data_IF_440081580571
#
_entry.id   IF_440081580571
#
_cell.length_a   1.000
_cell.length_b   1.000
_cell.length_c   1.000
_cell.angle_alpha   90.00
_cell.angle_beta   90.00
_cell.angle_gamma   90.00
#
_symmetry.space_group_name_H-M   'P 1'
#
loop_
_entity.id
_entity.type
_entity.pdbx_description
1 polymer ?
#
# COMPACT_ATOMS: atom_id res chain seq x y z
N UNK A 1 -32.28 -32.11 40.33
CA UNK A 1 -32.54 -33.69 40.75
C UNK A 1 -33.99 -33.82 40.00
N UNK A 2 -34.35 -34.65 39.45
CA UNK A 2 -33.75 -35.72 38.92
C UNK A 2 -34.33 -36.13 37.66
N UNK A 3 -33.88 -36.52 36.17
CA UNK A 3 -32.93 -37.52 35.78
C UNK A 3 -33.89 -38.81 36.26
N UNK A 4 -34.03 -39.68 35.48
CA UNK A 4 -33.95 -40.87 34.51
C UNK A 4 -34.97 -41.18 33.72
N UNK A 5 -34.63 -41.35 32.71
CA UNK A 5 -34.08 -42.76 31.41
C UNK A 5 -35.18 -43.51 31.14
N UNK A 6 -35.99 -43.70 30.36
CA UNK A 6 -35.61 -44.67 28.52
C UNK A 6 -35.88 -45.92 29.30
N UNK A 7 -36.43 -46.65 28.79
CA UNK A 7 -36.63 -46.96 27.51
C UNK A 7 -37.83 -48.18 26.83
N UNK A 8 -38.25 -48.27 26.18
CA UNK A 8 -38.85 -49.57 25.57
C UNK A 8 -39.71 -49.06 24.21
N UNK A 9 -38.99 -49.39 23.01
CA UNK A 9 -39.59 -49.78 21.36
C UNK A 9 -38.32 -49.68 21.07
N UNK A 10 -37.90 -50.73 20.58
CA UNK A 10 -36.49 -50.59 19.69
C UNK A 10 -36.36 -52.42 19.60
N UNK A 11 -36.81 -52.71 18.33
CA UNK A 11 -35.73 -53.94 17.51
C UNK A 11 -35.33 -53.94 16.91
N UNK A 12 -34.23 -54.90 16.88
CA UNK A 12 -32.40 -55.00 17.31
C UNK A 12 -31.89 -54.54 15.31
N UNK A 13 -32.90 -53.83 14.71
CA UNK A 13 -32.11 -53.44 13.36
C UNK A 13 -32.53 -51.66 13.06
N UNK A 14 -32.75 -50.99 14.30
CA UNK A 14 -32.98 -49.98 13.78
C UNK A 14 -33.60 -49.03 12.75
N UNK A 15 -34.89 -49.06 13.05
CA UNK A 15 -35.89 -48.81 11.83
C UNK A 15 -36.61 -48.47 12.57
N UNK A 16 -37.81 -47.61 12.85
CA UNK A 16 -38.82 -47.12 13.56
C UNK A 16 -40.33 -48.08 12.67
N UNK A 17 -40.89 -48.40 13.30
CA UNK A 17 -42.19 -49.31 13.05
C UNK A 17 -43.51 -48.49 12.81
N UNK A 18 -44.20 -48.34 11.75
CA UNK A 18 -45.03 -47.40 11.40
C UNK A 18 -46.40 -48.85 11.86
N UNK A 19 -47.10 -48.48 12.70
CA UNK A 19 -48.91 -48.93 12.63
C UNK A 19 -49.80 -48.23 11.73
N UNK A 20 -50.36 -48.72 11.01
CA UNK A 20 -51.44 -48.15 10.28
C UNK A 20 -52.67 -49.07 10.44
N UNK A 21 -53.56 -48.19 11.14
CA UNK A 21 -55.06 -48.78 11.28
C UNK A 21 -55.60 -48.19 10.43
N UNK A 22 -56.10 -49.16 9.91
CA UNK A 22 -57.03 -48.45 8.06
C UNK A 22 -58.12 -48.94 8.98
N UNK A 23 -59.25 -47.80 9.07
CA UNK A 23 -60.52 -47.92 8.72
C UNK A 23 -61.13 -47.66 7.88
N UNK A 24 -61.89 -48.60 6.81
CA UNK A 24 -62.54 -48.86 5.36
C UNK A 24 -63.26 -47.74 5.63
N UNK A 25 -63.09 -47.04 4.56
CA UNK A 25 -64.08 -46.14 3.93
C UNK A 25 -63.82 -46.03 2.06
N UNK A 26 -65.43 -46.45 1.99
CA UNK A 26 -65.94 -46.94 0.45
C UNK A 26 -65.45 -45.85 -0.86
N UNK A 27 -65.08 -46.59 -1.81
CA UNK A 27 -64.54 -45.72 -2.91
C UNK A 27 -65.15 -44.91 -3.87
N UNK A 28 -64.90 -43.64 -4.67
CA UNK A 28 -65.65 -43.16 -5.81
C UNK A 28 -63.82 -43.32 -7.24
N UNK A 29 -63.62 -43.14 -8.11
CA UNK A 29 -63.16 -43.89 -9.01
C UNK A 29 -62.41 -42.24 -9.74
N UNK A 30 -61.12 -42.49 -9.56
CA UNK A 30 -59.94 -41.36 -9.82
C UNK A 30 -60.58 -40.45 -11.25
N UNK A 31 -60.55 -39.32 -11.22
CA UNK A 31 -60.24 -37.93 -12.58
C UNK A 31 -59.32 -37.82 -12.36
N UNK A 32 -58.37 -38.05 -13.11
CA UNK A 32 -56.92 -37.67 -13.82
C UNK A 32 -57.32 -36.04 -14.06
N UNK A 33 -57.45 -35.47 -13.01
CA UNK A 33 -57.14 -33.79 -13.52
C UNK A 33 -55.40 -33.70 -13.60
N UNK A 34 -55.40 -33.31 -14.91
CA UNK A 34 -53.71 -32.74 -15.34
C UNK A 34 -53.47 -31.73 -14.82
N UNK A 35 -52.75 -32.13 -13.55
CA UNK A 35 -52.33 -30.60 -12.92
C UNK A 35 -51.33 -30.01 -13.90
N UNK A 36 -51.88 -29.09 -14.42
CA UNK A 36 -51.40 -27.83 -14.97
C UNK A 36 -49.30 -27.81 -14.77
N UNK A 37 -48.42 -28.24 -15.54
CA UNK A 37 -47.02 -27.63 -14.90
C UNK A 37 -46.97 -26.08 -14.92
N UNK A 38 -47.05 -25.87 -13.07
CA UNK A 38 -46.54 -25.02 -12.43
C UNK A 38 -45.68 -23.87 -13.85
N UNK A 39 -46.14 -22.84 -14.27
CA UNK A 39 -44.73 -22.00 -14.85
C UNK A 39 -43.57 -21.48 -14.18
N UNK A 40 -42.36 -22.41 -14.01
CA UNK A 40 -41.34 -22.05 -13.61
C UNK A 40 -41.27 -20.83 -12.81
N UNK A 41 -40.87 -20.66 -11.51
CA UNK A 41 -41.02 -19.44 -10.43
C UNK A 41 -39.70 -18.19 -11.29
N UNK A 42 -40.50 -17.27 -12.27
CA UNK A 42 -39.79 -15.96 -12.34
C UNK A 42 -37.68 -16.28 -11.72
N UNK A 43 -38.12 -15.86 -10.47
CA UNK A 43 -36.90 -16.28 -9.72
C UNK A 43 -35.92 -16.65 -10.09
N UNK A 44 -36.06 -18.12 -10.91
CA UNK A 44 -35.29 -19.09 -11.29
C UNK A 44 -33.91 -18.35 -12.26
N UNK A 45 -34.31 -17.83 -13.40
CA UNK A 45 -33.35 -16.98 -14.27
C UNK A 45 -32.75 -16.40 -13.56
N UNK A 46 -33.38 -15.07 -12.53
CA UNK A 46 -32.69 -14.05 -11.99
C UNK A 46 -31.19 -14.86 -11.23
N UNK A 47 -31.73 -15.94 -10.39
CA UNK A 47 -30.66 -16.34 -9.38
C UNK A 47 -29.13 -17.02 -10.38
N UNK A 48 -29.69 -17.87 -11.40
CA UNK A 48 -28.53 -18.42 -12.92
C UNK A 48 -28.02 -17.09 -12.99
N UNK A 49 -28.55 -16.08 -13.51
CA UNK A 49 -27.73 -15.09 -14.04
C UNK A 49 -27.05 -14.36 -13.07
N UNK A 50 -27.32 -14.23 -11.98
CA UNK A 50 -26.48 -13.32 -10.83
C UNK A 50 -25.59 -14.39 -10.42
N UNK A 51 -25.97 -15.75 -10.63
CA UNK A 51 -25.22 -16.62 -10.77
C UNK A 51 -23.72 -16.71 -11.24
N UNK A 52 -24.06 -16.74 -12.51
CA UNK A 52 -23.23 -16.89 -13.70
C UNK A 52 -22.22 -15.34 -13.87
N UNK A 53 -22.88 -14.02 -13.02
CA UNK A 53 -22.74 -12.86 -13.31
C UNK A 53 -21.27 -13.03 -12.10
N UNK A 54 -21.80 -13.38 -10.61
CA UNK A 54 -21.11 -13.81 -9.97
C UNK A 54 -19.49 -14.42 -10.68
N UNK A 55 -20.09 -15.85 -11.17
CA UNK A 55 -18.44 -16.64 -11.48
C UNK A 55 -17.72 -15.58 -12.44
N UNK A 56 -18.17 -15.06 -13.08
CA UNK A 56 -17.60 -14.19 -14.03
C UNK A 56 -16.28 -13.15 -13.36
N UNK A 57 -17.03 -12.76 -12.44
CA UNK A 57 -17.09 -11.66 -11.78
C UNK A 57 -15.11 -11.95 -11.00
N UNK A 58 -15.60 -13.62 -10.28
CA UNK A 58 -14.58 -13.93 -9.55
C UNK A 58 -13.03 -14.88 -10.77
N UNK A 59 -13.80 -15.18 -12.13
CA UNK A 59 -12.95 -15.66 -12.96
C UNK A 59 -12.12 -14.42 -13.27
N UNK A 60 -12.08 -13.17 -13.42
CA UNK A 60 -11.85 -11.66 -13.93
C UNK A 60 -10.79 -11.21 -12.67
N UNK A 61 -10.95 -11.45 -11.34
CA UNK A 61 -10.65 -11.06 -10.16
C UNK A 61 -9.31 -12.13 -10.40
N UNK A 62 -9.75 -13.19 -10.30
CA UNK A 62 -8.26 -13.93 -10.63
C UNK A 62 -7.34 -14.31 -11.32
N UNK A 63 -7.91 -13.29 -12.74
CA UNK A 63 -7.03 -12.94 -13.69
C UNK A 63 -6.04 -12.04 -13.65
N UNK A 64 -6.96 -11.07 -13.12
CA UNK A 64 -6.46 -10.11 -12.77
C UNK A 64 -5.31 -9.91 -11.59
N UNK A 65 -5.74 -10.56 -10.43
CA UNK A 65 -4.94 -10.97 -9.86
C UNK A 65 -3.57 -11.65 -9.94
N UNK A 66 -3.38 -13.02 -10.69
CA UNK A 66 -2.46 -13.64 -11.42
C UNK A 66 -1.38 -12.62 -12.23
N UNK A 67 -2.15 -11.33 -13.04
CA UNK A 67 -1.31 -10.78 -13.81
C UNK A 67 -0.54 -9.52 -12.95
N UNK A 68 -1.07 -9.07 -11.87
CA UNK A 68 -0.53 -8.41 -11.17
C UNK A 68 0.63 -9.55 -10.21
N UNK A 69 0.07 -10.46 -10.27
CA UNK A 69 1.29 -11.54 -9.29
C UNK A 69 2.31 -11.34 -10.22
N UNK A 70 2.50 -11.97 -11.16
CA UNK A 70 3.42 -12.09 -12.20
C UNK A 70 4.00 -10.80 -12.42
N UNK A 71 3.66 -9.30 -12.70
CA UNK A 71 4.29 -8.04 -12.73
C UNK A 71 5.16 -8.20 -11.46
N UNK A 72 4.54 -8.67 -10.20
CA UNK A 72 5.33 -8.02 -8.83
C UNK A 72 6.57 -9.22 -9.09
N UNK A 73 6.36 -10.38 -8.79
CA UNK A 73 7.79 -11.93 -9.12
C UNK A 73 8.85 -11.25 -10.06
N UNK A 74 7.97 -10.86 -11.32
CA UNK A 74 9.34 -10.68 -12.62
C UNK A 74 9.96 -9.17 -11.87
N UNK A 75 9.92 -8.49 -11.15
CA UNK A 75 10.76 -7.69 -10.48
C UNK A 75 11.94 -7.77 -9.88
N UNK A 76 12.30 -8.59 -9.76
CA UNK A 76 13.40 -9.37 -8.51
C UNK A 76 14.40 -10.46 -9.27
N UNK A 77 15.61 -9.55 -10.13
CA UNK A 77 16.55 -9.98 -9.89
C UNK A 77 17.80 -9.05 -9.65
N UNK A 78 18.72 -9.41 -8.35
CA UNK A 78 19.74 -9.04 -8.08
C UNK A 78 21.06 -9.94 -8.50
N UNK A 79 21.93 -8.90 -8.63
CA UNK A 79 23.53 -8.79 -8.69
C UNK A 79 23.58 -8.95 -10.26
N UNK A 80 24.17 -7.72 -10.54
CA UNK A 80 25.31 -8.04 -11.54
C UNK A 80 26.83 -7.10 -10.57
N UNK A 81 27.80 -7.58 -10.00
CA UNK A 81 28.54 -7.21 -9.37
C UNK A 81 30.37 -7.22 -10.22
N UNK A 82 30.30 -6.07 -10.86
CA UNK A 82 31.40 -5.98 -11.25
C UNK A 82 32.50 -4.97 -10.59
N UNK A 83 33.66 -5.38 -10.23
CA UNK A 83 34.53 -5.23 -9.05
C UNK A 83 35.27 -4.28 -9.78
N UNK A 84 35.81 -3.08 -9.59
CA UNK A 84 36.82 -2.43 -10.17
C UNK A 84 37.63 -1.93 -9.20
N UNK A 85 38.77 -1.97 -9.44
CA UNK A 85 40.14 -2.25 -8.64
C UNK A 85 40.27 -0.65 -8.35
N UNK A 86 40.66 -0.07 -7.27
CA UNK A 86 41.02 0.80 -6.41
C UNK A 86 42.77 0.94 -7.00
N UNK A 87 43.13 2.07 -7.73
CA UNK A 87 44.44 2.32 -7.72
C UNK A 87 44.45 4.35 -7.64
N UNK A 88 45.21 4.40 -6.51
CA UNK A 88 46.12 5.81 -6.38
C UNK A 88 45.62 6.80 -6.18
N UNK A 89 45.71 8.02 -5.48
CA UNK A 89 45.66 9.40 -5.38
C UNK A 89 47.19 9.60 -4.91
N UNK A 90 48.19 9.84 -5.80
CA UNK A 90 49.40 10.72 -4.83
C UNK A 90 49.58 12.09 -5.73
N UNK A 91 49.34 12.82 -4.47
CA UNK A 91 49.62 14.31 -4.70
C UNK A 91 51.10 14.71 -5.13
N UNK A 92 51.74 15.75 -6.29
CA UNK A 92 52.40 16.69 -6.18
C UNK A 92 52.29 17.61 -6.38
N UNK A 93 52.64 18.88 -6.66
CA UNK A 93 52.53 20.29 -6.64
C UNK A 93 53.08 21.05 -7.81
N UNK A 94 52.47 21.75 -8.38
CA UNK A 94 52.67 23.29 -9.61
C UNK A 94 54.06 23.03 -9.89
N UNK A 95 54.15 24.26 -10.74
CA UNK A 95 53.42 24.92 -12.36
C UNK A 95 54.65 24.97 -13.57
N UNK A 96 54.39 25.65 -14.32
CA UNK A 96 55.16 26.24 -15.59
C UNK A 96 54.34 26.57 -16.93
N UNK A 97 54.19 27.77 -17.11
CA UNK A 97 53.70 28.39 -18.66
C UNK A 97 54.65 27.96 -19.89
N UNK A 98 53.62 27.78 -21.08
CA UNK A 98 54.72 28.21 -22.65
C UNK A 98 53.28 27.99 -23.27
N UNK A 99 53.91 28.73 -24.48
CA UNK A 99 52.93 28.94 -25.52
C UNK A 99 52.86 27.82 -26.63
N UNK A 100 52.10 27.36 -27.64
CA UNK A 100 52.27 27.87 -29.14
C UNK A 100 51.18 27.24 -29.69
N UNK A 101 50.27 27.88 -30.74
CA UNK A 101 49.09 27.69 -31.26
C UNK A 101 49.37 26.88 -32.18
N UNK A 102 48.62 26.30 -32.61
CA UNK A 102 48.14 25.36 -34.34
C UNK A 102 46.85 25.39 -34.67
N UNK A 103 46.65 25.66 -35.66
CA UNK A 103 45.13 26.08 -36.21
C UNK A 103 44.61 24.38 -36.91
N UNK A 104 43.19 24.20 -36.63
CA UNK A 104 42.22 23.38 -36.83
C UNK A 104 40.99 24.45 -36.74
N UNK A 105 39.93 24.42 -38.02
CA UNK A 105 38.65 24.92 -37.10
C UNK A 105 37.48 24.22 -37.38
N UNK A 106 36.60 24.38 -37.23
CA UNK A 106 35.17 24.29 -36.06
C UNK A 106 34.45 22.92 -36.45
N UNK A 107 34.34 22.02 -35.63
CA UNK A 107 33.59 21.16 -35.45
C UNK A 107 32.23 21.43 -34.66
N UNK A 108 31.23 21.79 -35.30
CA UNK A 108 30.23 22.39 -34.25
C UNK A 108 29.66 21.46 -32.77
N UNK A 109 30.33 21.18 -32.19
CA UNK A 109 29.56 20.20 -31.34
C UNK A 109 28.40 21.10 -30.40
N UNK A 110 26.87 20.76 -30.69
CA UNK A 110 26.17 21.30 -29.81
C UNK A 110 26.49 20.42 -28.41
N UNK A 111 26.80 21.34 -27.61
CA UNK A 111 27.36 21.66 -26.24
C UNK A 111 25.78 22.17 -26.02
N UNK A 112 24.35 21.54 -26.09
CA UNK A 112 23.74 21.75 -25.18
C UNK A 112 23.91 21.17 -23.96
N UNK A 113 24.58 22.86 -23.22
CA UNK A 113 24.35 22.67 -21.93
C UNK A 113 22.82 22.96 -21.77
N UNK A 114 22.04 21.12 -21.85
CA UNK A 114 21.14 21.23 -20.87
C UNK A 114 20.81 22.09 -19.42
N UNK A 115 20.42 23.08 -19.94
CA UNK A 115 19.54 23.73 -19.08
C UNK A 115 18.83 22.28 -17.84
N UNK A 116 18.99 22.19 -17.13
CA UNK A 116 18.68 21.73 -16.31
C UNK A 116 17.19 22.00 -15.70
N UNK A 117 16.17 21.23 -16.64
CA UNK A 117 15.30 22.30 -16.67
C UNK A 117 14.85 21.86 -15.15
N UNK A 118 14.08 23.01 -14.41
CA UNK A 118 13.91 23.08 -13.34
C UNK A 118 12.19 22.81 -12.96
N UNK A 119 12.34 21.28 -13.16
CA UNK A 119 11.07 20.44 -13.19
C UNK A 119 11.35 19.60 -12.73
N UNK A 120 10.68 18.53 -11.76
CA UNK A 120 10.28 17.61 -11.07
C UNK A 120 11.26 16.54 -11.72
N UNK A 121 12.02 15.38 -11.06
CA UNK A 121 11.88 14.16 -11.88
C UNK A 121 10.56 13.56 -12.40
N UNK A 122 10.50 13.08 -13.65
CA UNK A 122 9.43 11.53 -13.74
C UNK A 122 8.70 11.03 -12.63
N UNK A 123 7.62 11.23 -12.72
CA UNK A 123 6.55 10.59 -11.47
C UNK A 123 6.84 11.17 -10.13
N UNK A 124 7.51 12.19 -9.95
CA UNK A 124 6.86 13.08 -9.11
C UNK A 124 5.85 13.99 -8.91
N UNK A 125 5.16 14.47 -8.33
CA UNK A 125 4.33 15.39 -7.92
C UNK A 125 5.56 17.01 -7.74
N UNK A 126 4.79 18.07 -8.32
CA UNK A 126 5.29 19.71 -8.33
C UNK A 126 4.36 19.84 -7.60
N UNK A 127 4.77 20.49 -6.59
CA UNK A 127 3.96 21.71 -6.00
C UNK A 127 5.06 22.74 -5.21
N UNK A 128 4.42 24.10 -6.11
CA UNK A 128 5.85 24.93 -5.83
C UNK A 128 6.91 24.99 -6.16
N UNK A 129 7.83 25.19 -5.23
CA UNK A 129 9.38 24.96 -5.37
C UNK A 129 9.71 23.42 -4.97
N UNK A 130 8.83 22.36 -4.40
CA UNK A 130 9.64 21.26 -4.01
C UNK A 130 8.82 20.05 -5.06
N UNK A 131 9.33 18.80 -5.18
CA UNK A 131 9.10 17.83 -5.59
C UNK A 131 8.61 16.42 -4.63
N UNK A 132 7.75 16.11 -4.58
CA UNK A 132 6.98 15.05 -3.85
C UNK A 132 6.66 13.88 -4.69
N UNK A 133 7.73 12.67 -3.89
CA UNK A 133 7.32 11.43 -4.23
C UNK A 133 6.38 10.72 -3.27
N UNK A 134 5.63 9.47 -3.32
CA UNK A 134 4.48 8.94 -2.98
C UNK A 134 5.32 7.92 -2.96
N UNK A 135 5.76 7.26 -2.46
CA UNK A 135 6.12 5.46 -2.14
C UNK A 135 5.10 4.56 -2.45
N UNK A 136 5.49 3.74 -3.55
CA UNK A 136 4.49 2.56 -3.81
C UNK A 136 4.49 1.22 -3.08
N UNK A 137 5.61 1.28 -2.28
CA UNK A 137 5.74 0.12 -1.64
C UNK A 137 6.09 0.51 -0.04
N UNK A 138 5.41 -0.54 0.70
CA UNK A 138 5.62 -0.61 2.48
C UNK A 138 6.87 -0.81 2.68
N UNK A 139 7.34 -0.42 3.76
CA UNK A 139 8.82 0.25 4.45
C UNK A 139 8.75 0.61 5.78
N UNK A 140 9.78 0.22 7.14
CA UNK A 140 9.81 0.71 8.08
C UNK A 140 10.50 2.36 7.50
N UNK A 141 10.39 3.20 8.97
CA UNK A 141 10.61 4.75 8.93
C UNK A 141 11.92 4.55 8.42
N UNK A 142 12.82 3.85 8.94
CA UNK A 142 14.15 3.49 8.75
C UNK A 142 14.68 3.28 7.13
N UNK A 143 13.74 2.38 6.52
CA UNK A 143 14.31 2.10 5.37
C UNK A 143 13.69 2.65 4.38
N UNK A 144 12.45 3.54 4.78
CA UNK A 144 12.24 4.61 3.69
C UNK A 144 12.90 6.21 4.17
N UNK A 145 13.47 6.33 5.10
CA UNK A 145 14.79 7.28 5.12
C UNK A 145 15.38 6.88 3.92
N UNK A 146 16.37 5.97 3.92
CA UNK A 146 17.39 5.36 3.11
C UNK A 146 16.81 5.70 1.87
N UNK A 147 15.75 5.09 1.28
CA UNK A 147 14.90 4.90 0.20
C UNK A 147 14.96 6.55 -0.24
N UNK A 148 14.20 7.46 0.51
CA UNK A 148 14.42 9.15 -0.02
C UNK A 148 15.87 9.33 -0.46
N UNK A 149 16.98 9.19 0.73
CA UNK A 149 18.67 9.40 0.41
C UNK A 149 18.92 8.91 -0.96
N UNK A 150 18.67 7.88 -1.37
CA UNK A 150 18.97 7.24 -2.36
C UNK A 150 18.46 7.61 -3.75
N UNK A 151 17.57 8.29 -3.49
CA UNK A 151 16.88 9.70 -4.45
C UNK A 151 17.32 10.91 -4.67
N UNK A 152 18.38 10.83 -3.74
CA UNK A 152 18.93 12.45 -3.67
C UNK A 152 17.92 13.79 -2.89
N UNK A 153 16.94 12.67 -2.13
CA UNK A 153 15.57 13.57 -1.41
C UNK A 153 15.77 13.08 -0.17
N UNK A 154 14.69 13.79 0.89
CA UNK A 154 14.70 13.54 2.24
C UNK A 154 13.17 12.45 2.47
N UNK A 155 13.05 12.54 3.26
CA UNK A 155 11.52 12.17 4.20
C UNK A 155 11.05 14.12 4.34
N UNK A 156 9.60 13.57 3.82
CA UNK A 156 9.08 14.88 3.87
C UNK A 156 9.53 16.00 5.08
N UNK A 157 9.52 17.03 4.94
CA UNK A 157 9.63 17.94 6.04
C UNK A 157 8.52 19.19 6.14
N UNK A 158 7.09 19.30 6.50
CA UNK A 158 6.54 20.20 6.60
C UNK A 158 6.59 22.06 6.84
N UNK A 159 7.05 22.41 6.07
CA UNK A 159 7.54 23.76 6.56
C UNK A 159 6.32 24.85 6.53
N UNK A 160 5.59 24.98 5.71
CA UNK A 160 4.34 25.85 5.71
C UNK A 160 3.16 24.83 6.25
N UNK A 161 2.08 26.14 6.05
CA UNK A 161 0.36 25.38 6.45
C UNK A 161 0.34 25.04 5.11
N UNK A 162 0.49 25.63 4.13
CA UNK A 162 -0.25 25.82 2.64
C UNK A 162 0.49 24.07 2.25
N UNK A 163 1.48 23.80 2.84
CA UNK A 163 2.39 22.76 1.89
C UNK A 163 1.84 21.49 3.19
N UNK A 164 1.14 21.77 4.35
CA UNK A 164 0.59 20.94 4.99
C UNK A 164 -0.91 20.45 4.49
N UNK A 165 -1.54 21.30 3.70
CA UNK A 165 -2.69 21.54 3.01
C UNK A 165 -2.44 20.27 2.06
N UNK A 166 -1.77 20.57 1.09
CA UNK A 166 -2.06 20.11 0.05
C UNK A 166 -1.31 18.41 0.20
N UNK A 167 -0.37 18.09 0.84
CA UNK A 167 -0.12 16.64 1.55
C UNK A 167 -1.26 16.07 1.89
N UNK A 168 -1.46 16.61 3.24
CA UNK A 168 -3.26 16.00 3.52
C UNK A 168 -4.17 15.77 2.44
N UNK A 169 -4.58 16.54 1.43
CA UNK A 169 -5.32 16.42 0.21
C UNK A 169 -4.67 15.31 -0.71
N UNK A 170 -3.26 14.88 -0.81
CA UNK A 170 -2.67 13.98 -1.42
C UNK A 170 -2.84 12.65 -0.84
N UNK A 171 -2.51 12.84 0.74
CA UNK A 171 -2.74 11.56 1.63
C UNK A 171 -4.00 10.71 1.48
N UNK A 172 -5.36 12.19 1.64
CA UNK A 172 -6.49 11.68 1.76
C UNK A 172 -7.46 11.13 0.54
N UNK A 173 -6.61 11.43 -0.72
CA UNK A 173 -6.91 11.01 -1.59
C UNK A 173 -6.71 9.16 -2.02
N UNK A 174 -5.99 8.94 -1.18
CA UNK A 174 -5.74 7.46 -1.56
C UNK A 174 -6.21 6.57 -1.10
N UNK A 175 -6.29 5.42 -1.27
CA UNK A 175 -7.32 4.24 -0.28
C UNK A 175 -6.73 4.00 1.23
N UNK A 176 -7.41 4.63 2.25
CA UNK A 176 -6.94 4.32 4.01
C UNK A 176 -5.17 3.79 4.06
N UNK A 177 -4.54 4.60 3.09
CA UNK A 177 -2.99 4.61 3.19
C UNK A 177 -2.58 5.74 4.70
N UNK A 178 -1.45 5.04 5.04
CA UNK A 178 -0.56 5.85 6.06
C UNK A 178 0.82 6.38 5.38
N UNK A 179 0.92 7.09 5.22
CA UNK A 179 2.49 7.63 5.21
C UNK A 179 3.66 8.46 6.11
N UNK A 180 4.97 7.82 6.16
CA UNK A 180 5.86 7.93 6.99
C UNK A 180 6.54 9.84 6.34
N UNK A 181 6.83 10.38 7.31
CA UNK A 181 7.67 11.73 6.86
C UNK A 181 8.41 11.81 8.08
N UNK A 182 9.36 13.22 7.59
CA UNK A 182 10.54 13.10 8.16
C UNK A 182 10.86 13.52 9.61
N UNK A 183 9.95 13.02 10.25
CA UNK A 183 10.00 13.77 12.09
C UNK A 183 9.66 12.23 12.45
N UNK A 184 10.97 12.40 13.69
CA UNK A 184 11.43 11.27 14.48
C UNK A 184 11.75 11.87 15.80
N UNK A 185 12.09 11.00 16.66
CA UNK A 185 12.58 11.30 18.33
C UNK A 185 13.62 10.21 18.13
N UNK A 186 14.78 10.40 18.68
CA UNK A 186 16.19 9.35 19.14
C UNK A 186 15.57 8.43 20.69
N UNK A 187 14.89 9.02 21.71
CA UNK A 187 14.40 8.66 22.84
C UNK A 187 13.62 9.11 23.18
N UNK A 188 12.67 7.87 24.37
CA UNK A 188 11.36 8.73 23.98
C UNK A 188 10.82 9.45 25.08
N UNK A 189 12.02 10.33 25.88
CA UNK A 189 11.53 11.47 26.71
C UNK A 189 12.21 12.71 25.55
N UNK A 190 12.97 12.66 24.35
CA UNK A 190 13.49 14.06 23.87
C UNK A 190 12.69 14.56 22.55
N UNK A 191 13.38 15.74 22.15
CA UNK A 191 12.21 16.23 20.90
C UNK A 191 11.93 15.28 20.12
N UNK A 192 11.06 16.02 19.25
CA UNK A 192 10.96 15.23 17.53
C UNK A 192 11.61 16.03 16.54
N UNK A 193 12.60 15.76 16.03
CA UNK A 193 13.57 16.23 15.00
C UNK A 193 12.85 15.84 13.93
N UNK A 194 13.06 16.73 12.95
CA UNK A 194 13.21 16.52 11.53
C UNK A 194 14.81 16.20 11.11
N UNK A 195 14.72 15.16 9.68
CA UNK A 195 15.90 14.88 9.34
C UNK A 195 17.31 16.02 9.29
N UNK A 196 16.74 17.38 9.02
CA UNK A 196 17.57 18.45 9.46
C UNK A 196 18.36 18.82 10.13
N UNK A 197 17.60 17.86 11.30
CA UNK A 197 17.91 18.08 12.68
C UNK A 197 17.05 19.06 13.36
N UNK A 198 16.26 20.17 12.75
CA UNK A 198 15.23 21.24 13.35
C UNK A 198 14.23 20.81 14.07
N UNK A 199 14.28 21.52 15.29
CA UNK A 199 13.46 21.04 16.18
C UNK A 199 11.48 21.43 15.77
N UNK A 200 10.99 19.99 15.77
CA UNK A 200 9.20 20.18 15.59
C UNK A 200 8.62 21.10 16.62
N UNK A 201 7.50 22.03 15.72
CA UNK A 201 6.81 22.87 16.71
C UNK A 201 5.65 22.93 16.60
N UNK A 202 4.89 22.71 17.59
CA UNK A 202 3.52 22.13 17.24
C UNK A 202 2.65 23.11 16.60
N UNK A 203 3.20 24.46 15.92
CA UNK A 203 2.32 25.53 15.72
C UNK A 203 1.75 25.43 14.58
N UNK A 204 2.62 24.23 13.73
CA UNK A 204 1.71 23.57 12.59
C UNK A 204 0.69 23.28 12.48
N UNK A 205 0.93 22.22 12.96
CA UNK A 205 0.21 20.36 13.47
C UNK A 205 0.16 20.40 14.59
N UNK A 206 -1.20 19.50 15.31
CA UNK A 206 -0.86 18.45 16.49
C UNK A 206 -0.71 17.02 15.88
N UNK A 207 0.25 16.78 16.87
CA UNK A 207 0.50 14.96 16.29
C UNK A 207 -0.15 14.21 17.60
N UNK A 208 -1.02 13.26 17.43
CA UNK A 208 -2.18 12.55 17.74
C UNK A 208 -1.06 11.13 18.53
N UNK A 209 -1.00 10.87 19.81
CA UNK A 209 -0.90 9.67 20.28
C UNK A 209 -1.51 8.24 19.81
N UNK A 210 -1.07 7.07 19.45
CA UNK A 210 -1.74 6.08 19.04
C UNK A 210 -1.74 5.03 19.90
N UNK A 211 -1.21 5.67 21.24
CA UNK A 211 -1.07 4.72 22.36
C UNK A 211 -2.08 4.80 23.09
N UNK A 212 -2.40 3.96 24.16
CA UNK A 212 -2.90 3.85 25.47
C UNK A 212 -2.25 3.67 26.62
N UNK A 213 -0.76 2.95 26.37
CA UNK A 213 0.20 3.04 27.61
C UNK A 213 1.10 4.06 27.61
N UNK A 214 1.80 4.34 28.17
CA UNK A 214 2.43 5.16 28.63
C UNK A 214 4.28 4.84 28.47
N UNK A 215 4.12 3.90 28.27
CA UNK A 215 5.79 3.00 27.67
C UNK A 215 6.08 2.45 26.89
N UNK A 216 5.45 2.67 25.54
CA UNK A 216 5.97 2.31 23.97
C UNK A 216 6.47 3.70 23.40
N UNK A 217 7.99 3.20 22.59
CA UNK A 217 8.30 4.05 22.23
C UNK A 217 7.92 4.29 20.77
N UNK A 218 6.68 4.94 20.54
CA UNK A 218 6.26 5.64 19.39
C UNK A 218 7.40 6.73 18.66
N UNK A 219 8.58 6.97 18.28
CA UNK A 219 9.39 7.71 18.01
C UNK A 219 9.46 7.91 16.32
N UNK A 220 8.41 7.47 15.71
CA UNK A 220 8.15 7.89 14.23
C UNK A 220 6.77 8.42 14.01
N UNK A 221 6.63 9.67 12.85
CA UNK A 221 5.33 9.77 12.82
C UNK A 221 5.34 9.64 11.46
N UNK A 222 3.68 9.57 10.77
CA UNK A 222 3.06 9.24 9.65
C UNK A 222 1.82 10.22 9.69
N UNK A 223 1.47 10.64 8.37
CA UNK A 223 0.28 10.88 8.20
C UNK A 223 -0.94 9.74 7.41
N UNK A 224 -1.86 9.64 7.93
CA UNK A 224 -3.02 9.26 8.01
C UNK A 224 -4.00 9.52 7.57
N UNK A 225 -5.20 9.66 6.12
CA UNK A 225 -5.83 10.56 5.71
C UNK A 225 -5.75 12.06 6.24
N UNK A 226 -6.23 12.67 6.93
CA UNK A 226 -6.09 13.88 7.12
C UNK A 226 -4.97 14.54 8.59
N UNK A 227 -4.89 13.07 9.35
CA UNK A 227 -4.58 13.12 10.70
C UNK A 227 -2.82 12.93 10.77
N UNK A 228 -2.28 13.38 11.35
CA UNK A 228 -0.44 12.78 12.27
C UNK A 228 -0.80 12.10 13.15
N UNK A 229 -0.31 11.06 13.31
CA UNK A 229 0.43 10.38 14.65
C UNK A 229 1.41 9.83 14.77
N UNK A 230 1.91 9.76 15.98
CA UNK A 230 3.22 9.41 16.28
C UNK A 230 2.56 7.74 16.01
N UNK A 231 4.00 6.93 15.74
CA UNK A 231 3.77 5.57 15.77
C UNK A 231 4.53 4.66 15.94
N UNK A 232 5.34 3.58 16.10
CA UNK A 232 6.04 2.41 15.94
C UNK A 232 7.11 2.37 14.46
N UNK A 233 8.51 2.61 14.71
CA UNK A 233 9.34 2.95 13.30
C UNK A 233 9.34 1.57 13.08
N UNK A 234 9.02 0.84 13.28
CA UNK A 234 8.49 -0.85 12.43
C UNK A 234 8.02 -1.23 11.86
N UNK A 235 6.91 -0.24 12.01
CA UNK A 235 5.30 -0.87 11.23
C UNK A 235 5.63 -0.39 9.60
N UNK A 236 5.27 -1.16 8.95
CA UNK A 236 5.61 -1.13 7.65
C UNK A 236 4.56 -0.58 7.35
N UNK A 237 4.83 0.92 6.40
CA UNK A 237 4.05 1.94 5.69
C UNK A 237 4.59 2.61 4.74
N UNK A 238 3.75 3.14 4.18
CA UNK A 238 4.21 3.86 2.61
C UNK A 238 5.20 5.26 2.89
N UNK A 239 5.74 5.99 2.00
CA UNK A 239 6.73 7.28 2.72
C UNK A 239 6.61 7.91 1.62
N UNK A 240 6.57 9.13 1.92
CA UNK A 240 6.63 10.71 1.10
C UNK A 240 7.94 10.97 1.36
N UNK A 241 8.46 11.17 -0.03
CA UNK A 241 9.91 12.00 -0.26
C UNK A 241 9.86 13.12 -0.93
N UNK A 242 10.78 14.12 -0.37
CA UNK A 242 10.73 15.82 -0.82
C UNK A 242 11.76 16.16 -1.14
N UNK A 243 11.96 16.70 -2.44
CA UNK A 243 13.44 17.27 -3.24
C UNK A 243 12.93 19.16 -3.44
N UNK A 244 13.88 19.94 -2.92
CA UNK A 244 13.49 21.12 -3.64
C UNK A 244 13.85 21.33 -5.33
N UNK A 245 13.23 21.74 -6.03
CA UNK A 245 13.48 22.27 -7.25
C UNK A 245 14.85 23.13 -7.38
N UNK A 246 16.11 22.95 -7.95
CA UNK A 246 17.35 23.36 -7.80
C UNK A 246 17.24 25.09 -9.03
#
# INVERSE_FOLDING_TARGET
MEYHSGVENLDEDGYTQLNFHSQGITGRPVVLEKVTCATSPRWRPIAVTLGILCLLMLVIAVILGTTAFWRFNSGSNPLKNDNFPSRNKENHSQPTQSSLEDHVAPTKALTTTGAFSSSCPPNWITHKNNCYLFSTSLASWNRSKRHCSQLHSNLLKIDTAEELEFIVRQVSSQPDNSFWIGLSRHQTEGPLLWEDGSVFSSNLFQIRSTDTQENSSHNCVWIHLSIIYDQLCSVPSYSICEKKMS
#
